data_IF_274080143769
#
_entry.id   IF_274080143769
#
_cell.length_a   1.000
_cell.length_b   1.000
_cell.length_c   1.000
_cell.angle_alpha   90.00
_cell.angle_beta   90.00
_cell.angle_gamma   90.00
#
_symmetry.space_group_name_H-M   'P 1'
#
loop_
_entity.id
_entity.type
_entity.pdbx_description
1 polymer ?
#
# COMPACT_ATOMS: atom_id res chain seq x y z
N UNK A 1 12.89 7.31 1.65
CA UNK A 1 11.55 7.95 2.40
C UNK A 1 10.29 7.20 2.02
N UNK A 2 9.69 6.33 2.20
CA UNK A 2 8.11 6.41 1.40
C UNK A 2 7.40 6.29 3.09
N UNK A 3 6.32 6.81 2.85
CA UNK A 3 5.33 6.99 3.73
C UNK A 3 3.89 6.25 3.63
N UNK A 4 3.97 5.11 3.82
CA UNK A 4 2.53 4.52 3.43
C UNK A 4 1.44 4.49 3.98
N UNK A 5 -0.13 4.53 3.89
CA UNK A 5 -1.44 4.90 4.44
C UNK A 5 -1.99 3.48 3.76
N UNK A 6 -2.60 2.65 4.48
CA UNK A 6 -3.39 1.61 4.05
C UNK A 6 -4.70 2.02 5.27
N UNK A 7 -6.26 1.98 3.90
CA UNK A 7 -7.39 2.09 4.57
C UNK A 7 -7.75 0.99 4.03
N UNK A 8 -8.49 0.33 5.43
CA UNK A 8 -9.31 -0.93 4.91
C UNK A 8 -10.14 -1.65 6.04
N UNK A 9 -10.89 -2.56 5.69
CA UNK A 9 -12.16 -2.76 6.74
C UNK A 9 -11.48 -3.60 8.26
N UNK A 10 -12.55 -3.18 9.14
CA UNK A 10 -12.23 -2.92 10.20
C UNK A 10 -11.80 -4.48 10.79
N UNK A 11 -12.50 -5.23 10.05
CA UNK A 11 -12.61 -7.01 10.14
C UNK A 11 -11.06 -7.74 9.86
N UNK A 12 -10.62 -6.53 8.58
CA UNK A 12 -9.02 -7.26 7.81
C UNK A 12 -8.09 -6.88 8.81
N UNK A 13 -8.51 -5.25 9.17
CA UNK A 13 -7.31 -5.12 10.12
C UNK A 13 -7.21 -5.93 11.59
N UNK A 14 -8.12 -6.11 11.95
CA UNK A 14 -8.27 -6.89 13.35
C UNK A 14 -7.58 -8.29 12.64
N UNK A 15 -7.93 -8.95 11.83
CA UNK A 15 -7.09 -10.13 11.99
C UNK A 15 -5.61 -10.06 11.03
N UNK A 16 -5.13 -9.23 10.19
CA UNK A 16 -4.59 -9.27 9.60
C UNK A 16 -3.37 -8.37 9.53
N UNK A 17 -3.81 -6.93 10.27
CA UNK A 17 -2.75 -5.63 9.85
C UNK A 17 -1.52 -5.79 10.44
N UNK A 18 -0.83 -6.79 10.67
CA UNK A 18 0.72 -6.90 11.24
C UNK A 18 1.00 -7.12 10.02
N UNK A 19 0.88 -8.48 9.32
CA UNK A 19 0.76 -9.59 8.22
C UNK A 19 1.21 -8.22 6.94
N UNK A 20 -0.01 -7.90 6.56
CA UNK A 20 -0.35 -6.76 5.86
C UNK A 20 1.08 -5.71 5.94
N UNK A 21 0.99 -5.29 7.03
CA UNK A 21 2.33 -4.02 6.66
C UNK A 21 3.90 -4.84 6.55
N UNK A 22 3.71 -5.77 6.90
CA UNK A 22 4.94 -6.83 6.72
C UNK A 22 5.27 -7.35 4.94
N UNK A 23 3.95 -7.64 4.56
CA UNK A 23 3.74 -7.65 3.28
C UNK A 23 4.42 -6.27 2.46
N UNK A 24 3.57 -5.59 2.73
CA UNK A 24 4.35 -3.83 2.39
C UNK A 24 5.55 -3.70 2.09
N UNK A 25 5.76 -4.09 3.09
CA UNK A 25 7.39 -3.49 3.78
C UNK A 25 8.39 -4.06 2.83
N UNK A 26 8.36 -5.71 2.67
CA UNK A 26 8.83 -6.77 1.94
C UNK A 26 8.92 -5.99 0.92
N UNK A 27 7.14 -5.86 0.21
CA UNK A 27 7.44 -5.77 -1.31
C UNK A 27 8.30 -4.04 -1.63
N UNK A 28 8.44 -3.09 -0.53
CA UNK A 28 9.04 -2.26 -0.76
C UNK A 28 10.60 -2.78 -1.00
N UNK A 29 11.21 -3.43 0.23
CA UNK A 29 12.49 -3.30 -0.23
C UNK A 29 12.52 -4.24 -1.14
N UNK A 30 12.41 -5.45 -1.63
CA UNK A 30 12.37 -6.12 -2.56
C UNK A 30 12.64 -5.40 -4.39
N UNK A 31 11.26 -4.31 -4.34
CA UNK A 31 11.04 -3.71 -5.87
C UNK A 31 11.65 -2.48 -5.72
N UNK A 32 11.97 -1.58 -4.42
CA UNK A 32 12.07 -0.38 -4.56
C UNK A 32 13.47 0.02 -4.03
N UNK A 33 14.00 -1.37 -3.23
CA UNK A 33 15.41 -1.17 -2.67
C UNK A 33 15.73 -0.44 -1.16
N UNK A 34 14.43 0.09 -0.72
CA UNK A 34 14.44 0.97 0.51
C UNK A 34 15.02 0.21 1.74
N UNK A 35 16.03 0.28 2.70
CA UNK A 35 16.45 0.23 3.77
C UNK A 35 15.60 -0.67 4.88
N UNK A 36 15.35 -1.79 5.12
CA UNK A 36 14.82 -2.60 6.25
C UNK A 36 14.04 -1.69 6.94
N UNK A 37 14.96 -0.81 7.73
CA UNK A 37 14.84 0.18 8.64
C UNK A 37 13.85 1.26 8.21
N UNK A 38 13.78 1.73 7.24
CA UNK A 38 12.97 2.97 6.78
C UNK A 38 11.45 2.18 6.69
N UNK A 39 11.13 2.31 7.83
CA UNK A 39 9.58 2.08 7.63
C UNK A 39 8.49 3.25 8.22
N UNK A 40 8.11 3.17 7.64
CA UNK A 40 6.41 4.22 7.75
C UNK A 40 5.08 3.93 7.22
N UNK A 41 4.38 3.62 8.37
CA UNK A 41 2.82 3.25 8.12
C UNK A 41 1.39 3.61 8.57
N UNK A 42 0.89 4.15 8.26
CA UNK A 42 -0.47 4.32 9.00
C UNK A 42 -1.35 3.11 8.36
N UNK A 43 -2.35 2.74 9.51
CA UNK A 43 -3.16 1.86 8.99
C UNK A 43 -4.60 2.84 9.54
N UNK A 44 -5.40 2.85 8.90
CA UNK A 44 -6.83 3.56 8.78
C UNK A 44 -8.11 2.67 9.05
N UNK A 45 -8.17 1.79 10.18
CA UNK A 45 -9.32 0.61 9.74
C UNK A 45 -11.03 1.42 9.62
N UNK A 46 -11.51 0.72 9.06
CA UNK A 46 -12.88 1.91 8.60
C UNK A 46 -14.18 0.48 9.03
N UNK A 47 -15.34 1.12 9.44
CA UNK A 47 -16.74 0.40 9.76
C UNK A 47 -17.67 0.20 8.24
N UNK A 48 -18.70 -0.89 8.36
CA UNK A 48 -19.39 -0.50 6.95
C UNK A 48 -19.57 0.71 6.68
N UNK A 49 -19.62 0.63 5.62
CA UNK A 49 -20.29 1.98 4.44
C UNK A 49 -19.16 3.15 4.98
N UNK A 50 -18.03 3.22 5.44
CA UNK A 50 -16.98 4.37 4.65
C UNK A 50 -16.47 3.92 3.95
N UNK A 51 -15.78 2.77 3.03
CA UNK A 51 -15.03 2.64 2.21
C UNK A 51 -16.40 2.27 1.17
N UNK A 52 -16.46 2.99 0.07
CA UNK A 52 -17.22 3.22 -0.96
C UNK A 52 -16.61 3.36 -2.70
N UNK A 53 -17.15 2.56 -3.18
CA UNK A 53 -16.17 1.81 -4.14
C UNK A 53 -17.11 1.43 -5.64
N UNK A 54 -16.27 1.37 -6.62
CA UNK A 54 -17.40 0.95 -7.60
C UNK A 54 -16.94 -0.37 -8.18
N UNK A 55 -17.52 -1.81 -7.84
CA UNK A 55 -17.53 -3.04 -7.47
C UNK A 55 -16.97 -3.18 -9.34
N UNK A 56 -17.30 -2.75 -10.40
CA UNK A 56 -16.46 -3.24 -11.51
C UNK A 56 -15.69 -2.15 -12.43
N UNK A 57 -15.22 -1.51 -11.54
CA UNK A 57 -14.22 -0.62 -12.25
C UNK A 57 -12.88 -1.49 -13.08
N UNK A 58 -12.41 -0.86 -13.74
CA UNK A 58 -10.97 -1.47 -14.35
C UNK A 58 -11.54 -3.26 -14.93
N UNK A 59 -12.96 -3.57 -14.83
CA UNK A 59 -13.25 -5.05 -15.61
C UNK A 59 -13.09 -5.81 -14.53
N UNK A 60 -12.92 -5.79 -13.32
CA UNK A 60 -12.38 -6.49 -12.26
C UNK A 60 -14.25 -6.76 -11.33
N UNK A 61 -13.98 -8.07 -10.94
CA UNK A 61 -14.62 -7.42 -9.80
C UNK A 61 -14.25 -7.45 -8.16
N UNK A 62 -14.86 -6.47 -7.36
CA UNK A 62 -14.78 -6.21 -6.03
C UNK A 62 -15.40 -6.37 -5.28
N UNK A 63 -15.11 -6.98 -4.14
CA UNK A 63 -15.48 -7.52 -2.86
C UNK A 63 -15.25 -6.31 -1.77
N UNK A 64 -14.08 -6.51 -1.40
CA UNK A 64 -14.09 -5.35 -0.41
C UNK A 64 -12.35 -4.72 -1.03
N UNK A 65 -12.46 -3.52 -0.42
CA UNK A 65 -11.32 -2.63 -0.86
C UNK A 65 -10.60 -2.53 -0.23
N UNK A 66 -9.49 -2.37 -0.28
CA UNK A 66 -8.04 -2.49 0.44
C UNK A 66 -6.82 -1.08 -0.52
N UNK A 67 -6.68 -0.04 0.23
CA UNK A 67 -6.31 1.28 -0.30
C UNK A 67 -4.80 1.16 0.25
N UNK A 68 -3.63 1.41 -0.48
CA UNK A 68 -2.44 1.22 -0.27
C UNK A 68 -2.03 3.03 -0.95
N UNK A 69 -1.66 3.85 -0.03
CA UNK A 69 -1.41 5.00 -0.68
C UNK A 69 0.30 4.85 0.15
N UNK A 70 1.18 5.66 -1.32
CA UNK A 70 2.46 5.87 -0.92
C UNK A 70 2.98 6.90 -1.58
N UNK A 71 3.59 7.62 -0.64
CA UNK A 71 4.33 8.81 -0.96
C UNK A 71 5.87 8.30 -0.68
N UNK A 72 6.54 8.88 -1.63
CA UNK A 72 7.23 8.22 -1.79
C UNK A 72 8.45 9.73 -2.67
N UNK A 73 9.82 9.89 -2.00
CA UNK A 73 10.58 11.02 -2.72
C UNK A 73 11.10 10.70 -3.89
N UNK A 74 11.17 9.84 -4.38
CA UNK A 74 12.02 9.52 -5.50
C UNK A 74 11.49 8.86 -6.84
N UNK A 75 11.38 9.55 -8.33
CA UNK A 75 10.83 9.40 -9.41
C UNK A 75 11.29 8.08 -9.91
N UNK A 76 10.68 6.90 -9.50
CA UNK A 76 10.85 5.64 -9.92
C UNK A 76 10.13 5.56 -11.70
N UNK A 77 11.30 4.79 -12.28
CA UNK A 77 10.76 4.49 -13.82
C UNK A 77 9.35 4.11 -13.95
N UNK A 78 8.12 3.62 -14.53
CA UNK A 78 7.62 2.99 -14.96
C UNK A 78 7.54 1.60 -14.60
N UNK A 79 8.31 0.70 -15.33
CA UNK A 79 8.72 -0.30 -14.72
C UNK A 79 8.94 -0.63 -13.76
N UNK A 80 9.81 0.07 -12.52
CA UNK A 80 9.81 -0.12 -11.03
C UNK A 80 8.45 -0.31 -10.13
N UNK A 81 7.84 0.83 -11.03
CA UNK A 81 6.32 1.03 -10.49
C UNK A 81 5.51 0.03 -10.30
N UNK A 82 5.06 -0.92 -11.55
CA UNK A 82 4.92 -1.72 -11.79
C UNK A 82 5.33 -3.36 -11.52
N UNK A 83 6.57 -3.28 -11.00
CA UNK A 83 7.17 -4.61 -9.95
C UNK A 83 6.73 -4.43 -9.09
N UNK A 84 6.82 -3.07 -8.33
CA UNK A 84 6.38 -3.24 -7.07
C UNK A 84 4.81 -3.36 -6.57
N UNK A 85 3.72 -2.49 -7.35
CA UNK A 85 2.31 -3.25 -7.53
C UNK A 85 2.35 -4.42 -7.23
N UNK A 86 3.00 -5.18 -8.24
CA UNK A 86 3.13 -6.53 -8.64
C UNK A 86 3.61 -7.38 -7.56
N UNK A 87 4.50 -6.77 -6.68
CA UNK A 87 5.34 -7.69 -5.61
C UNK A 87 4.14 -7.06 -4.27
N UNK A 88 3.93 -6.26 -4.28
CA UNK A 88 2.85 -5.78 -3.12
C UNK A 88 1.51 -6.92 -3.09
N UNK A 89 0.64 -7.01 -4.50
CA UNK A 89 0.13 -7.82 -5.13
C UNK A 89 0.27 -9.28 -4.59
N UNK A 90 0.99 -9.68 -4.71
CA UNK A 90 1.20 -11.30 -5.00
C UNK A 90 1.99 -11.65 -3.36
N UNK A 91 2.46 -10.75 -2.29
CA UNK A 91 2.57 -10.70 -0.87
C UNK A 91 1.55 -10.78 -0.18
N UNK A 92 0.05 -9.80 -0.77
CA UNK A 92 -1.14 -9.95 0.20
C UNK A 92 -2.10 -10.81 -0.18
N UNK A 93 -1.94 -11.90 -1.37
CA UNK A 93 -2.80 -12.93 -1.90
C UNK A 93 -2.92 -13.95 -0.81
N UNK A 94 -1.67 -14.77 -0.49
CA UNK A 94 -1.34 -15.26 0.86
C UNK A 94 -2.65 -15.30 2.29
N UNK A 95 -2.28 -13.84 2.14
CA UNK A 95 -3.56 -13.49 3.14
C UNK A 95 -4.93 -13.46 3.36
N UNK A 96 -5.07 -13.71 1.93
CA UNK A 96 -6.62 -13.98 1.50
C UNK A 96 -6.93 -12.46 1.20
N UNK A 97 -6.37 -11.59 0.53
CA UNK A 97 -6.57 -10.21 -0.26
C UNK A 97 -6.56 -10.19 -1.26
N UNK A 98 -7.36 -10.63 -1.75
CA UNK A 98 -7.50 -10.55 -3.48
C UNK A 98 -6.78 -9.55 -4.38
N UNK A 99 -6.61 -9.96 -5.16
CA UNK A 99 -5.54 -8.98 -6.28
C UNK A 99 -6.78 -7.86 -6.75
N UNK A 100 -7.90 -8.23 -7.03
CA UNK A 100 -9.13 -7.63 -7.57
C UNK A 100 -9.16 -6.11 -6.54
N UNK A 101 -9.06 -6.88 -5.07
CA UNK A 101 -9.78 -5.78 -4.33
C UNK A 101 -8.26 -4.80 -3.56
N UNK A 102 -7.32 -5.08 -4.25
CA UNK A 102 -6.36 -3.91 -3.99
C UNK A 102 -6.11 -2.33 -4.89
N UNK A 103 -6.12 -1.80 -4.33
CA UNK A 103 -5.88 -0.64 -4.86
C UNK A 103 -4.58 0.81 -4.56
N UNK A 104 -3.93 0.73 -4.80
CA UNK A 104 -2.61 0.86 -5.18
C UNK A 104 -2.29 2.69 -5.70
N UNK A 105 -2.06 3.79 -4.93
CA UNK A 105 -1.82 4.73 -5.23
C UNK A 105 -0.36 5.09 -4.94
N UNK A 106 0.53 5.99 -5.76
CA UNK A 106 1.76 6.46 -5.88
C UNK A 106 2.06 8.02 -6.07
N UNK A 107 2.21 8.71 -4.60
CA UNK A 107 2.59 10.39 -5.12
C UNK A 107 4.33 10.40 -5.05
N UNK A 108 4.74 11.08 -5.72
CA UNK A 108 6.06 11.29 -5.63
C UNK A 108 6.01 12.95 -5.45
N UNK A 109 7.20 12.92 -4.48
CA UNK A 109 7.89 14.70 -4.07
C UNK A 109 9.48 14.25 -3.72
N UNK A 110 9.80 15.46 -3.96
CA UNK A 110 11.68 15.66 -3.51
C UNK A 110 11.85 16.05 -1.88
N UNK A 111 13.51 15.71 -1.86
CA UNK A 111 13.54 15.77 -0.37
C UNK A 111 13.17 16.93 0.21
N UNK A 112 12.83 17.99 -0.26
CA UNK A 112 12.55 19.40 0.05
C UNK A 112 11.04 19.41 0.60
N UNK A 113 10.46 18.65 0.33
CA UNK A 113 8.92 18.23 1.20
C UNK A 113 8.65 17.42 1.98
N UNK A 114 9.87 17.41 3.22
CA UNK A 114 9.60 16.53 3.83
C UNK A 114 10.47 17.38 4.94
N UNK A 115 9.91 17.05 6.21
CA UNK A 115 10.58 17.38 7.51
C UNK A 115 10.36 15.79 8.40
N UNK A 116 11.84 15.35 8.99
CA UNK A 116 12.01 13.89 9.39
C UNK A 116 13.06 14.27 10.49
N UNK A 117 12.54 15.07 11.66
CA UNK A 117 13.06 15.51 13.01
C UNK A 117 14.47 16.61 12.91
N UNK A 118 14.72 16.69 11.88
CA UNK A 118 15.73 18.08 11.68
C UNK A 118 15.62 18.34 10.21
N UNK A 119 16.27 19.65 10.21
CA UNK A 119 16.16 20.15 8.58
C UNK A 119 17.88 19.79 8.33
#
# INVERSE_FOLDING_TARGET
>A
MPLIQVHLDREVYDKSHEAIGNAIHDAQIEALGIPADDRFQIFQPHDAGELKFDPGYNGVERRSLLVIRVIAVHMYPVTTKQVFFKAVVDRLEPLGIRPQDVLISLTENGFEDWYAGKI
#
